data_IF_807875973270
#
_entry.id   IF_807875973270
#
_cell.length_a   1.000
_cell.length_b   1.000
_cell.length_c   1.000
_cell.angle_alpha   90.00
_cell.angle_beta   90.00
_cell.angle_gamma   90.00
#
_symmetry.space_group_name_H-M   'P 1'
#
loop_
_entity.id
_entity.type
_entity.pdbx_description
1 polymer ?
#
# COMPACT_ATOMS: atom_id res chain seq x y z
N UNK A 1 -1.65 -20.19 -25.76
CA UNK A 1 -0.37 -19.37 -26.10
C UNK A 1 0.73 -18.86 -25.42
N UNK A 2 0.51 -18.59 -24.24
CA UNK A 2 1.39 -17.79 -23.73
C UNK A 2 2.25 -18.82 -22.95
N UNK A 3 1.91 -20.51 -22.69
CA UNK A 3 2.56 -21.45 -22.15
C UNK A 3 3.35 -22.16 -23.00
N UNK A 4 3.40 -21.27 -24.40
CA UNK A 4 4.13 -21.84 -25.45
C UNK A 4 5.41 -20.85 -25.95
N UNK A 5 5.46 -20.20 -25.65
CA UNK A 5 7.20 -19.03 -25.35
C UNK A 5 7.54 -18.76 -24.18
N UNK A 6 8.92 -18.56 -24.19
CA UNK A 6 9.31 -18.37 -22.64
C UNK A 6 9.98 -16.84 -23.25
N UNK A 7 10.73 -15.89 -21.99
CA UNK A 7 11.13 -14.52 -22.13
C UNK A 7 11.87 -14.26 -20.91
N UNK A 8 12.23 -13.43 -20.73
CA UNK A 8 13.31 -12.80 -19.71
C UNK A 8 12.38 -12.73 -18.80
N UNK A 9 12.48 -12.44 -18.03
CA UNK A 9 11.34 -12.22 -16.22
C UNK A 9 11.44 -10.95 -16.21
N UNK A 10 12.63 -9.95 -16.72
CA UNK A 10 13.22 -8.95 -16.60
C UNK A 10 12.22 -8.10 -17.63
N UNK A 11 12.21 -8.72 -18.77
CA UNK A 11 11.68 -8.01 -20.04
C UNK A 11 10.11 -8.11 -19.92
N UNK A 12 9.67 -8.83 -19.39
CA UNK A 12 8.48 -9.39 -18.95
C UNK A 12 7.87 -8.51 -17.69
N UNK A 13 8.75 -8.23 -16.83
CA UNK A 13 8.62 -6.97 -15.69
C UNK A 13 8.35 -5.93 -15.89
N UNK A 14 9.55 -5.61 -17.03
CA UNK A 14 10.31 -4.03 -17.61
C UNK A 14 8.21 -3.62 -18.44
N UNK A 15 7.56 -4.72 -19.75
CA UNK A 15 6.81 -4.25 -20.26
C UNK A 15 5.21 -4.32 -19.24
N UNK A 16 5.12 -5.05 -18.14
CA UNK A 16 4.00 -4.75 -17.52
C UNK A 16 3.96 -3.86 -16.62
N UNK A 17 5.39 -3.17 -16.64
CA UNK A 17 5.63 -2.08 -15.75
C UNK A 17 4.83 -0.67 -16.53
N UNK A 18 5.18 -0.60 -17.82
CA UNK A 18 4.96 0.17 -18.95
C UNK A 18 3.26 0.06 -18.93
N UNK A 19 2.48 -1.09 -19.17
CA UNK A 19 1.22 -1.06 -19.29
C UNK A 19 0.20 -0.81 -17.94
N UNK A 20 0.76 -1.14 -17.11
CA UNK A 20 0.22 -0.66 -15.34
C UNK A 20 0.32 0.93 -15.87
N UNK A 21 1.79 1.85 -15.82
CA UNK A 21 1.72 3.24 -15.54
C UNK A 21 1.05 3.79 -16.97
N UNK A 22 1.13 3.37 -18.08
CA UNK A 22 -0.35 4.06 -18.82
C UNK A 22 -1.74 3.70 -18.77
N UNK A 23 -1.96 2.73 -17.63
CA UNK A 23 -3.33 3.00 -17.14
C UNK A 23 -3.76 3.63 -16.26
N UNK A 24 -2.97 4.11 -15.03
CA UNK A 24 -3.08 4.42 -13.68
C UNK A 24 -2.10 5.73 -13.72
N UNK A 25 -1.71 6.15 -14.96
CA UNK A 25 -0.44 7.44 -14.52
C UNK A 25 0.11 7.98 -14.19
N UNK A 26 0.87 6.08 -13.51
CA UNK A 26 2.32 6.58 -12.75
C UNK A 26 3.23 6.59 -13.23
N UNK A 27 4.48 6.91 -12.49
CA UNK A 27 5.61 6.78 -13.41
C UNK A 27 6.27 5.38 -13.23
N UNK A 28 6.05 4.47 -13.23
CA UNK A 28 6.20 3.00 -12.62
C UNK A 28 4.95 1.99 -12.40
N UNK A 29 4.88 1.39 -12.55
CA UNK A 29 3.83 -0.10 -11.60
C UNK A 29 4.56 -1.24 -11.54
N UNK A 30 4.46 -2.21 -10.40
CA UNK A 30 4.63 -3.19 -10.29
C UNK A 30 3.76 -3.98 -10.50
N UNK A 31 4.09 -5.73 -10.88
CA UNK A 31 3.32 -6.80 -10.70
C UNK A 31 3.40 -7.51 -9.26
N UNK A 32 2.47 -7.94 -8.62
CA UNK A 32 2.58 -8.40 -7.52
C UNK A 32 2.08 -9.76 -7.57
N UNK A 33 2.21 -10.40 -5.99
CA UNK A 33 1.25 -11.51 -5.65
C UNK A 33 -0.10 -11.39 -5.93
N UNK A 34 -0.37 -10.24 -5.74
CA UNK A 34 -2.03 -9.68 -5.01
C UNK A 34 -1.84 -8.15 -4.20
N UNK A 35 -3.57 -7.96 -4.18
CA UNK A 35 -3.50 -7.07 -3.70
C UNK A 35 -2.68 -6.79 -2.12
N UNK A 36 -2.79 -8.04 -1.59
CA UNK A 36 -1.68 -7.78 0.04
C UNK A 36 -0.80 -7.73 0.10
N UNK A 37 -0.01 -8.12 -0.95
CA UNK A 37 1.33 -8.23 -1.35
C UNK A 37 1.74 -6.49 -2.18
N UNK A 38 0.85 -5.85 -2.94
CA UNK A 38 1.06 -4.43 -3.31
C UNK A 38 1.10 -3.71 -2.21
N UNK A 39 0.15 -3.76 -1.26
CA UNK A 39 -0.37 -2.77 0.00
C UNK A 39 0.62 -3.19 1.13
N UNK A 40 1.87 -4.07 1.24
CA UNK A 40 2.91 -4.64 2.05
C UNK A 40 3.57 -3.87 1.43
N UNK A 41 4.31 -4.18 -0.05
CA UNK A 41 5.27 -3.78 -0.56
C UNK A 41 5.03 -2.02 -0.87
N UNK A 42 4.07 -1.88 -0.91
CA UNK A 42 4.11 0.25 -1.25
C UNK A 42 3.69 0.66 0.18
N UNK A 43 3.63 0.03 1.40
CA UNK A 43 3.39 0.83 2.62
C UNK A 43 4.96 0.63 3.10
N UNK A 44 5.79 -0.64 2.76
CA UNK A 44 7.33 -0.48 3.14
C UNK A 44 7.82 0.47 2.35
N UNK A 45 7.59 0.31 0.89
CA UNK A 45 8.14 1.59 -0.04
C UNK A 45 7.86 3.32 0.78
N UNK A 46 6.89 3.25 1.27
CA UNK A 46 6.58 4.85 2.01
C UNK A 46 7.48 4.98 3.30
N UNK A 47 7.65 4.01 3.97
CA UNK A 47 8.68 4.04 5.34
C UNK A 47 9.90 4.00 5.12
N UNK A 48 10.22 3.20 3.96
CA UNK A 48 12.07 3.00 3.74
C UNK A 48 12.55 3.97 2.93
N UNK A 49 11.63 4.50 2.00
CA UNK A 49 12.34 5.12 0.71
C UNK A 49 13.30 4.83 0.02
N UNK A 50 14.71 5.97 0.23
CA UNK A 50 15.69 6.17 -0.59
C UNK A 50 16.69 5.06 0.81
N UNK A 51 16.12 4.95 1.85
CA UNK A 51 17.07 4.89 3.09
C UNK A 51 17.10 3.24 3.49
N UNK A 52 18.69 2.97 2.91
CA UNK A 52 19.10 1.64 3.11
C UNK A 52 18.92 0.86 4.13
N UNK A 53 19.14 1.73 5.31
CA UNK A 53 19.30 1.41 6.36
C UNK A 53 17.75 1.04 7.09
N UNK A 54 16.95 1.84 6.67
CA UNK A 54 15.02 1.47 7.54
C UNK A 54 15.07 0.33 6.37
N UNK A 55 15.30 0.34 4.66
CA UNK A 55 15.14 -1.16 4.11
C UNK A 55 15.53 -2.58 5.37
N UNK A 56 16.59 -2.35 5.81
CA UNK A 56 17.15 -3.82 6.89
C UNK A 56 16.15 -4.09 7.31
N UNK A 57 15.70 -2.45 8.22
CA UNK A 57 15.20 -2.51 9.65
C UNK A 57 13.81 -2.98 9.70
N UNK A 58 12.94 -2.78 8.57
CA UNK A 58 11.74 -3.15 8.43
C UNK A 58 11.59 -4.72 8.71
N UNK A 59 10.39 -5.07 9.55
CA UNK A 59 9.05 -4.50 9.88
C UNK A 59 9.35 -3.66 11.26
N UNK A 60 10.45 -3.50 11.99
CA UNK A 60 10.59 -3.11 13.15
C UNK A 60 11.35 -1.37 13.02
N UNK A 61 10.10 -0.77 13.08
CA UNK A 61 10.19 0.86 12.70
C UNK A 61 10.28 1.41 14.08
N UNK A 62 11.67 1.37 14.88
CA UNK A 62 11.61 2.50 16.07
C UNK A 62 12.94 3.41 15.60
N UNK A 63 12.58 4.43 15.74
CA UNK A 63 13.45 5.40 15.43
C UNK A 63 13.29 6.15 14.22
N UNK A 64 12.15 5.88 13.48
CA UNK A 64 11.66 6.95 12.98
C UNK A 64 9.62 6.60 12.71
N UNK A 65 9.52 7.72 11.75
CA UNK A 65 7.98 7.83 11.86
C UNK A 65 7.28 6.63 11.07
N UNK A 66 6.28 5.81 11.74
CA UNK A 66 5.48 4.90 11.39
C UNK A 66 3.99 4.62 10.83
N UNK A 67 3.49 6.14 11.20
CA UNK A 67 2.01 6.25 11.28
C UNK A 67 1.04 6.01 9.97
N UNK A 68 0.18 5.16 10.14
CA UNK A 68 -0.74 6.00 8.31
C UNK A 68 -1.93 6.26 8.98
N UNK A 69 -2.65 7.35 8.33
CA UNK A 69 -3.68 7.49 8.69
C UNK A 69 -4.77 6.83 7.63
N UNK A 70 -5.84 6.42 8.58
CA UNK A 70 -6.84 5.67 7.74
C UNK A 70 -8.37 6.51 8.65
N UNK A 71 -9.13 6.30 7.26
CA UNK A 71 -10.60 6.66 7.70
C UNK A 71 -11.15 5.20 8.59
N UNK A 72 -11.78 5.36 9.49
CA UNK A 72 -12.46 4.18 10.29
C UNK A 72 -13.21 3.44 9.63
N UNK A 73 -14.34 4.35 8.47
CA UNK A 73 -14.72 3.39 7.78
C UNK A 73 -14.43 2.71 6.31
N UNK A 74 -13.23 3.06 6.38
CA UNK A 74 -12.50 2.32 5.41
C UNK A 74 -11.59 1.17 5.80
N UNK A 75 -11.82 0.49 7.07
CA UNK A 75 -10.91 -0.61 7.87
C UNK A 75 -11.46 -1.68 7.31
N UNK A 76 -10.44 -2.51 6.63
CA UNK A 76 -10.49 -3.54 6.01
C UNK A 76 -9.83 -5.23 6.48
N UNK A 77 -10.34 -6.34 5.44
CA UNK A 77 -9.11 -7.12 6.17
C UNK A 77 -7.69 -7.12 5.59
N UNK A 78 -7.21 -6.06 4.64
CA UNK A 78 -6.00 -6.03 3.98
C UNK A 78 -5.25 -4.94 5.04
N UNK A 79 -6.04 -4.13 6.37
CA UNK A 79 -5.05 -3.93 7.52
C UNK A 79 -3.79 -4.76 7.68
N UNK A 80 -3.66 -5.54 7.90
CA UNK A 80 -3.12 -6.63 7.89
C UNK A 80 -1.74 -6.52 7.11
N UNK A 81 -2.45 -6.33 5.95
CA UNK A 81 -1.34 -6.37 4.70
C UNK A 81 -0.32 -5.31 5.13
N UNK A 82 -0.96 -4.15 4.86
CA UNK A 82 -0.44 -2.88 5.56
C UNK A 82 0.28 -3.01 6.56
N UNK A 83 0.11 -3.08 8.16
CA UNK A 83 0.50 -3.73 9.29
C UNK A 83 2.19 -4.37 9.40
N UNK A 84 1.77 -5.60 8.47
CA UNK A 84 2.69 -6.27 8.01
C UNK A 84 4.22 -5.66 7.38
N UNK A 85 4.12 -4.50 6.98
CA UNK A 85 5.13 -3.51 6.62
C UNK A 85 5.99 -3.19 7.56
N UNK A 86 5.27 -3.04 9.08
CA UNK A 86 5.59 -2.15 10.41
C UNK A 86 4.87 -0.87 10.85
N UNK A 87 3.90 -0.63 9.39
CA UNK A 87 3.39 0.66 9.60
C UNK A 87 2.12 0.38 11.18
N UNK A 88 1.70 1.50 12.19
CA UNK A 88 0.79 2.02 12.58
C UNK A 88 -0.32 2.42 12.43
N UNK A 89 -1.83 1.40 11.99
CA UNK A 89 -2.36 2.35 11.77
C UNK A 89 -2.92 3.86 12.68
N UNK A 90 -3.30 4.58 12.14
CA UNK A 90 -3.78 5.67 12.91
C UNK A 90 -5.68 6.25 12.70
N UNK A 91 -6.10 5.71 13.45
CA UNK A 91 -7.80 6.01 12.77
C UNK A 91 -8.05 7.34 12.98
N UNK A 92 -8.80 7.76 11.95
CA UNK A 92 -9.65 9.19 11.57
C UNK A 92 -11.03 8.92 11.87
N UNK A 93 -11.98 10.19 12.07
CA UNK A 93 -12.93 10.02 11.54
C UNK A 93 -14.23 9.31 13.03
N UNK A 94 -15.13 9.28 12.65
CA UNK A 94 -16.42 8.71 13.70
C UNK A 94 -17.01 7.33 12.87
N UNK A 95 -17.51 6.57 13.97
CA UNK A 95 -18.19 5.50 13.47
C UNK A 95 -19.69 4.78 13.61
N UNK A 96 -19.98 5.78 13.62
CA UNK A 96 -21.53 6.07 14.32
C UNK A 96 -22.67 6.63 12.79
N UNK A 97 -22.90 5.56 12.47
CA UNK A 97 -24.02 5.14 11.38
C UNK A 97 -25.54 5.38 12.21
N UNK A 98 -25.76 5.51 13.68
CA UNK A 98 -27.08 5.81 14.75
C UNK A 98 -27.62 7.04 15.13
N UNK A 99 -26.67 7.39 15.13
CA UNK A 99 -26.81 8.68 16.28
C UNK A 99 -27.32 9.60 15.99
N UNK A 100 -27.59 9.98 13.82
CA UNK A 100 -28.18 11.02 13.66
C UNK A 100 -27.94 12.18 14.01
N UNK A 101 -27.06 13.07 14.87
CA UNK A 101 -26.40 13.78 15.83
C UNK A 101 -24.97 14.71 14.98
N UNK A 102 -25.19 15.07 13.99
CA UNK A 102 -24.02 15.73 13.78
C UNK A 102 -22.59 15.15 13.32
N UNK A 103 -22.50 13.93 13.24
CA UNK A 103 -21.72 13.45 13.20
C UNK A 103 -20.68 13.33 11.90
N UNK A 104 -20.17 14.02 11.09
CA UNK A 104 -19.19 14.22 9.78
C UNK A 104 -18.34 13.26 9.57
N UNK A 105 -18.37 12.79 8.40
CA UNK A 105 -17.85 11.55 7.96
C UNK A 105 -15.98 12.14 7.88
N UNK A 106 -15.43 11.53 7.47
CA UNK A 106 -13.86 12.06 7.25
C UNK A 106 -14.02 12.68 5.65
N UNK A 107 -14.24 14.30 5.76
CA UNK A 107 -14.48 15.09 4.73
C UNK A 107 -13.13 14.63 3.98
N UNK A 108 -13.44 15.21 2.94
CA UNK A 108 -12.32 15.37 1.36
C UNK A 108 -11.40 16.45 1.63
N UNK A 109 -11.84 17.92 2.39
CA UNK A 109 -11.31 18.73 2.59
C UNK A 109 -11.08 19.57 3.86
#
# INVERSE_FOLDING_TARGET
>A
QASEVSVSLEQLQAAASRKIAEHTGTEAGLVTSGAAGALTLGAAAILARHDLRRMEQLPHCDGFPHEFIIAREQRSGYDHAVRASGARLVEVGFNEIVSNAGVRRTEPW
#
